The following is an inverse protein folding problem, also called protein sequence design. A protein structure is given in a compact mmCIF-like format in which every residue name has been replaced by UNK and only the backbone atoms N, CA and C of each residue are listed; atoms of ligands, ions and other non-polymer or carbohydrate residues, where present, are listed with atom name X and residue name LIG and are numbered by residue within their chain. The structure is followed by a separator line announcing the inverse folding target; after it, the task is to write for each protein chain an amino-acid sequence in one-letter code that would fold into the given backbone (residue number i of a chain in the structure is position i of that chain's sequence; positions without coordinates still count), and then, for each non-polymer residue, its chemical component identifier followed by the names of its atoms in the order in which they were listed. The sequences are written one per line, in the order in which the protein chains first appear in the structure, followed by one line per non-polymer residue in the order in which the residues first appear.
data_IF_729409558014
#
_entry.id   IF_729409558014
#
_cell.length_a   1.000
_cell.length_b   1.000
_cell.length_c   1.000
_cell.angle_alpha   90.00
_cell.angle_beta   90.00
_cell.angle_gamma   90.00
#
_symmetry.space_group_name_H-M   'P 1'
#
loop_
_entity.id
_entity.type
_entity.pdbx_description
1 polymer ?
#
# COMPACT_ATOMS: atom_id res chain seq x y z
N UNK A 1 8.09 -32.19 -4.60
CA UNK A 1 8.05 -30.60 -5.04
C UNK A 1 6.52 -30.11 -5.27
N UNK A 2 5.92 -28.93 -4.61
CA UNK A 2 4.57 -28.70 -4.93
C UNK A 2 4.40 -28.30 -6.45
N UNK A 3 3.81 -29.02 -7.48
CA UNK A 3 3.69 -28.83 -8.87
C UNK A 3 2.21 -27.58 -9.08
N UNK A 4 2.62 -26.17 -9.16
CA UNK A 4 1.46 -25.84 -9.57
C UNK A 4 0.90 -25.76 -10.91
N UNK A 5 -0.62 -25.50 -11.22
CA UNK A 5 -1.30 -25.39 -12.22
C UNK A 5 -0.95 -24.18 -13.44
N UNK A 6 -0.20 -23.24 -12.43
CA UNK A 6 -0.20 -21.74 -13.17
C UNK A 6 1.21 -22.00 -13.37
N UNK A 7 2.25 -22.98 -13.38
CA UNK A 7 3.89 -23.40 -13.85
C UNK A 7 3.74 -24.11 -14.44
N UNK A 8 2.60 -24.63 -14.98
CA UNK A 8 2.31 -24.93 -16.68
C UNK A 8 2.05 -24.46 -17.97
N UNK A 9 1.24 -23.38 -17.36
CA UNK A 9 0.46 -22.43 -18.16
C UNK A 9 1.77 -20.82 -18.28
N UNK A 10 1.81 -20.74 -19.29
CA UNK A 10 2.62 -19.15 -19.70
C UNK A 10 1.83 -18.09 -19.51
N UNK A 11 2.24 -16.86 -19.16
CA UNK A 11 1.47 -15.77 -18.50
C UNK A 11 0.68 -15.98 -17.54
N UNK A 12 0.68 -17.10 -17.25
CA UNK A 12 -0.21 -16.84 -15.56
C UNK A 12 0.18 -16.15 -14.52
N UNK A 13 0.55 -14.78 -14.40
CA UNK A 13 0.58 -13.98 -13.15
C UNK A 13 0.47 -13.18 -12.56
N UNK A 14 -1.65 -13.36 -12.65
CA UNK A 14 -2.30 -12.53 -12.06
C UNK A 14 -2.71 -13.33 -10.50
N UNK A 15 -2.05 -12.59 -9.43
CA UNK A 15 -2.92 -12.63 -8.38
C UNK A 15 -3.75 -11.66 -7.34
N UNK A 16 -4.89 -12.43 -6.35
CA UNK A 16 -5.35 -11.47 -5.74
C UNK A 16 -5.41 -11.19 -4.03
N UNK A 17 -4.52 -10.48 -3.72
CA UNK A 17 -5.16 -9.50 -2.33
C UNK A 17 -5.87 -9.74 -2.03
N UNK A 18 -6.14 -10.38 -1.21
CA UNK A 18 -7.67 -10.13 0.47
C UNK A 18 -6.98 -9.85 1.81
N UNK A 19 -6.91 -8.23 1.76
CA UNK A 19 -6.52 -7.89 3.34
C UNK A 19 -7.59 -7.01 3.54
N UNK A 20 -7.30 -6.39 4.74
CA UNK A 20 -8.25 -5.11 5.08
C UNK A 20 -6.98 -4.05 5.46
N UNK A 21 -5.72 -3.98 4.87
CA UNK A 21 -4.79 -2.88 5.02
C UNK A 21 -4.80 -1.55 4.78
N UNK A 22 -4.97 -0.61 5.11
CA UNK A 22 -5.30 0.75 4.96
C UNK A 22 -3.72 1.32 3.88
N UNK A 23 -2.83 0.42 3.96
CA UNK A 23 -1.60 0.34 2.99
C UNK A 23 -1.23 -0.46 1.87
N UNK A 24 -2.71 -0.54 1.11
CA UNK A 24 -2.74 -1.35 -0.05
C UNK A 24 -2.39 -1.05 -1.30
N UNK A 25 -1.29 -1.83 -1.74
CA UNK A 25 -0.60 -1.40 -3.35
C UNK A 25 0.54 -1.14 -2.80
N UNK A 26 1.66 -1.05 -1.94
CA UNK A 26 3.04 -0.70 -1.57
C UNK A 26 3.80 -1.94 -1.57
N UNK A 27 3.09 -3.20 -1.00
CA UNK A 27 3.68 -4.45 -1.12
C UNK A 27 2.42 -5.56 -0.60
N UNK A 28 3.11 -6.41 -0.82
CA UNK A 28 2.65 -7.54 0.14
C UNK A 28 3.88 -8.54 0.77
N UNK A 29 2.96 -8.94 2.07
CA UNK A 29 4.23 -9.51 2.79
C UNK A 29 3.10 -10.11 4.15
N UNK A 30 3.60 -11.38 4.15
CA UNK A 30 3.17 -12.45 5.02
C UNK A 30 4.87 -13.15 6.04
N UNK A 31 3.72 -13.77 6.84
CA UNK A 31 4.85 -14.37 8.02
C UNK A 31 5.62 -15.92 7.00
N UNK A 32 6.92 -15.69 7.38
CA UNK A 32 7.29 -16.92 6.51
C UNK A 32 6.99 -18.59 7.23
N UNK A 33 6.73 -18.27 8.50
CA UNK A 33 5.58 -19.65 9.37
C UNK A 33 4.63 -18.69 9.63
N UNK A 34 3.58 -20.02 9.84
CA UNK A 34 2.69 -19.38 10.71
C UNK A 34 2.78 -19.95 12.57
N UNK A 35 2.11 -19.27 13.22
CA UNK A 35 1.99 -19.46 14.69
C UNK A 35 1.83 -21.04 14.83
N UNK A 36 2.84 -21.45 15.38
CA UNK A 36 3.32 -23.03 15.24
C UNK A 36 3.69 -23.91 14.65
N UNK A 37 4.02 -23.27 13.52
CA UNK A 37 5.78 -23.99 12.38
C UNK A 37 4.86 -24.12 11.14
N UNK A 38 3.51 -24.19 11.11
CA UNK A 38 2.33 -24.59 9.78
C UNK A 38 2.61 -23.68 8.65
N UNK A 39 2.81 -24.08 8.07
CA UNK A 39 2.43 -23.37 6.20
C UNK A 39 1.26 -23.22 6.19
N UNK A 40 1.18 -22.12 6.14
CA UNK A 40 -0.38 -21.50 5.53
C UNK A 40 0.13 -21.07 4.13
N UNK A 41 -0.71 -21.79 3.29
CA UNK A 41 -1.08 -21.73 1.78
C UNK A 41 -1.40 -20.35 0.96
N UNK A 42 -1.68 -19.49 1.53
CA UNK A 42 -2.15 -18.07 1.30
C UNK A 42 -0.80 -16.93 1.58
N UNK A 43 -0.13 -17.80 2.40
CA UNK A 43 1.09 -17.16 2.86
C UNK A 43 2.34 -17.75 1.87
N UNK A 44 2.53 -18.62 1.58
CA UNK A 44 3.31 -19.58 1.23
C UNK A 44 2.95 -18.97 -0.51
N UNK A 45 2.43 -18.45 -0.47
CA UNK A 45 1.90 -17.87 -2.10
C UNK A 45 2.98 -16.62 -2.74
N UNK A 46 2.76 -15.78 -1.38
CA UNK A 46 3.77 -14.49 -1.76
C UNK A 46 5.23 -15.23 -2.02
N UNK A 47 5.67 -16.20 -2.15
CA UNK A 47 7.01 -16.89 -2.36
C UNK A 47 6.47 -17.14 -4.10
N UNK A 48 5.39 -17.28 -4.46
CA UNK A 48 5.60 -17.55 -6.00
C UNK A 48 5.38 -16.21 -6.90
N UNK A 49 5.11 -15.18 -6.61
CA UNK A 49 4.89 -13.80 -7.08
C UNK A 49 6.20 -13.72 -7.57
N UNK A 50 6.53 -12.94 -8.76
CA UNK A 50 7.95 -12.96 -9.31
C UNK A 50 7.44 -11.37 -10.44
N UNK A 51 8.49 -11.07 -10.52
CA UNK A 51 8.78 -9.78 -11.29
C UNK A 51 7.03 -9.49 -12.45
N UNK A 52 6.87 -8.40 -12.60
CA UNK A 52 5.93 -8.11 -13.43
C UNK A 52 4.53 -9.11 -12.70
N UNK A 53 4.37 -9.65 -12.16
CA UNK A 53 3.47 -10.21 -11.33
C UNK A 53 2.12 -8.93 -10.78
N UNK A 54 1.13 -8.76 -11.81
CA UNK A 54 -0.10 -8.19 -10.98
C UNK A 54 -0.47 -9.03 -10.03
N UNK A 55 -1.10 -7.84 -9.18
CA UNK A 55 -1.55 -8.26 -7.70
C UNK A 55 -3.26 -7.29 -7.45
N UNK A 56 -4.14 -7.97 -8.25
CA UNK A 56 -5.54 -7.21 -8.06
C UNK A 56 -5.72 -6.95 -6.23
N UNK A 57 -5.95 -5.85 -5.83
CA UNK A 57 -6.56 -6.19 -4.32
C UNK A 57 -7.67 -5.71 -4.17
N UNK A 58 -8.26 -6.75 -3.02
CA UNK A 58 -9.58 -6.41 -2.95
C UNK A 58 -9.65 -6.36 -1.37
N UNK A 59 -10.47 -5.15 -0.54
CA UNK A 59 -10.86 -5.18 0.36
C UNK A 59 -11.90 -5.86 1.09
N UNK A 60 -11.41 -6.67 1.93
CA UNK A 60 -12.22 -7.38 2.77
C UNK A 60 -12.88 -7.04 3.92
N UNK A 61 -12.78 -5.76 3.76
CA UNK A 61 -13.88 -5.25 5.15
C UNK A 61 -15.02 -4.46 3.99
N UNK A 62 -14.57 -4.15 2.83
CA UNK A 62 -15.60 -3.12 1.97
C UNK A 62 -16.45 -4.18 1.08
N UNK A 63 -15.79 -5.33 0.65
CA UNK A 63 -15.98 -6.43 -0.11
C UNK A 63 -16.47 -6.38 -0.79
N UNK A 64 -15.17 -5.78 -1.74
CA UNK A 64 -15.22 -4.84 -2.82
C UNK A 64 -13.17 -5.03 -3.78
N UNK A 65 -13.22 -5.02 -4.87
CA UNK A 65 -11.58 -4.69 -5.55
C UNK A 65 -11.66 -3.42 -5.57
N UNK A 66 -10.33 -3.38 -5.44
CA UNK A 66 -10.15 -1.33 -4.82
C UNK A 66 -9.07 -1.27 -6.31
N UNK A 67 -8.01 -2.13 -6.81
CA UNK A 67 -6.95 -1.63 -7.54
C UNK A 67 -6.18 -2.52 -7.84
N UNK A 68 -5.46 -2.54 -8.70
CA UNK A 68 -4.15 -3.49 -8.81
C UNK A 68 -2.66 -2.99 -8.89
N UNK A 69 -1.72 -3.37 -8.82
CA UNK A 69 -0.55 -3.53 -8.31
C UNK A 69 0.03 -4.18 -9.25
N UNK A 70 1.61 -3.81 -9.83
CA UNK A 70 2.76 -4.80 -10.15
C UNK A 70 3.99 -5.22 -9.16
N UNK A 71 4.44 -6.34 -9.28
CA UNK A 71 5.07 -6.33 -8.42
C UNK A 71 6.83 -6.11 -9.16
N UNK A 72 7.58 -5.51 -8.48
CA UNK A 72 9.00 -4.95 -8.76
C UNK A 72 10.36 -6.44 -8.87
N UNK A 73 9.86 -7.53 -7.71
CA UNK A 73 10.58 -8.59 -7.89
C UNK A 73 11.14 -8.49 -7.00
N UNK A 74 11.33 -7.25 -6.47
CA UNK A 74 12.25 -7.15 -5.07
C UNK A 74 11.85 -7.86 -3.85
N UNK A 75 12.52 -8.84 -3.13
CA UNK A 75 12.09 -9.50 -1.94
C UNK A 75 12.84 -9.49 -0.87
N UNK A 76 12.18 -9.01 0.38
CA UNK A 76 13.16 -9.13 1.87
C UNK A 76 12.75 -9.98 2.54
N UNK A 77 13.61 -10.65 3.11
CA UNK A 77 13.04 -11.46 4.53
C UNK A 77 13.39 -10.74 5.68
N UNK A 78 12.48 -9.96 6.65
CA UNK A 78 12.19 -9.09 7.50
C UNK A 78 11.18 -9.13 8.22
N UNK A 79 11.53 -9.15 9.80
CA UNK A 79 10.16 -9.12 10.55
C UNK A 79 9.34 -8.29 10.34
N UNK A 80 8.09 -8.87 10.51
CA UNK A 80 6.76 -8.03 9.95
C UNK A 80 6.15 -8.33 11.02
N UNK A 81 5.62 -7.13 11.49
CA UNK A 81 3.74 -6.82 12.51
C UNK A 81 2.89 -7.69 12.16
N UNK A 82 2.46 -8.76 12.44
CA UNK A 82 1.66 -9.20 11.79
C UNK A 82 0.67 -9.54 12.59
N UNK A 83 -0.51 -9.59 12.40
CA UNK A 83 -2.00 -10.12 12.94
C UNK A 83 -2.98 -10.85 11.79
N UNK A 84 -2.70 -12.65 12.30
CA UNK A 84 -3.45 -13.39 11.76
C UNK A 84 -5.38 -12.89 11.76
N UNK A 85 -5.53 -12.57 10.62
CA UNK A 85 -7.37 -12.08 10.91
C UNK A 85 -8.36 -12.92 10.76
N UNK A 86 -8.06 -14.08 10.34
CA UNK A 86 -8.84 -15.52 9.58
C UNK A 86 -10.23 -15.63 11.62
N UNK A 87 -11.06 -15.95 10.90
CA UNK A 87 -12.11 -16.56 12.44
C UNK A 87 -11.18 -17.26 13.04
N UNK A 88 -10.46 -18.16 12.85
CA UNK A 88 -9.77 -18.83 13.95
C UNK A 88 -8.60 -18.04 14.66
N UNK A 89 -8.21 -17.14 14.09
CA UNK A 89 -7.09 -16.75 14.95
C UNK A 89 -8.19 -15.64 15.31
N UNK A 90 -9.25 -14.83 15.46
CA UNK A 90 -9.69 -14.65 15.96
C UNK A 90 -10.35 -15.33 17.52
N UNK A 91 -11.25 -16.36 17.15
CA UNK A 91 -11.13 -16.97 18.41
C UNK A 91 -10.81 -17.71 19.56
N UNK A 92 -8.85 -17.64 19.08
CA UNK A 92 -7.95 -17.77 19.31
C UNK A 92 -7.14 -16.40 20.03
N UNK A 93 -8.02 -16.04 20.11
CA UNK A 93 -7.38 -14.32 20.57
C UNK A 93 -6.29 -13.40 20.39
N UNK A 94 -5.68 -14.28 19.09
CA UNK A 94 -4.56 -14.21 18.34
C UNK A 94 -3.86 -12.82 18.19
N UNK A 95 -3.12 -11.95 19.23
CA UNK A 95 -3.13 -10.55 18.81
C UNK A 95 -1.65 -10.31 17.93
N UNK A 96 -1.46 -9.46 17.29
CA UNK A 96 -0.33 -8.43 16.53
C UNK A 96 0.97 -9.03 17.07
N UNK A 97 2.03 -9.61 16.50
CA UNK A 97 3.06 -9.78 16.99
C UNK A 97 4.32 -9.73 15.61
N UNK A 98 5.77 -9.59 16.38
CA UNK A 98 6.50 -9.67 15.35
C UNK A 98 6.59 -11.41 14.69
N UNK A 99 6.45 -11.79 13.72
CA UNK A 99 7.19 -12.72 12.87
C UNK A 99 8.51 -12.73 11.83
N UNK A 100 8.90 -13.54 11.95
CA UNK A 100 9.96 -13.75 10.45
C UNK A 100 8.98 -13.89 9.09
N UNK A 101 8.80 -12.54 8.36
CA UNK A 101 8.17 -12.56 6.62
C UNK A 101 9.03 -12.19 5.71
N UNK A 102 8.06 -12.71 4.63
CA UNK A 102 8.26 -12.02 3.50
C UNK A 102 7.87 -10.97 2.58
N UNK A 103 8.69 -10.08 2.66
CA UNK A 103 8.23 -9.17 1.85
C UNK A 103 8.32 -8.80 0.29
N UNK A 104 7.21 -8.95 -0.81
CA UNK A 104 7.41 -8.48 -1.77
C UNK A 104 7.20 -6.98 -2.21
N UNK A 105 7.95 -6.16 -3.25
CA UNK A 105 7.42 -4.90 -3.02
C UNK A 105 6.74 -4.97 -4.40
N UNK A 106 5.31 -3.95 -4.04
CA UNK A 106 4.74 -3.57 -5.59
C UNK A 106 4.84 -2.44 -6.35
N UNK A 107 4.81 -1.81 -6.95
CA UNK A 107 4.84 -0.74 -7.68
C UNK A 107 3.70 -0.39 -8.71
N UNK A 108 3.28 0.55 -8.78
CA UNK A 108 2.20 1.39 -10.15
C UNK A 108 0.85 0.63 -9.58
N UNK A 109 -0.01 1.40 -8.22
CA UNK A 109 -0.84 1.02 -7.47
C UNK A 109 -1.76 1.65 -8.59
N UNK A 110 -2.60 0.91 -9.00
CA UNK A 110 -3.73 1.78 -10.00
C UNK A 110 -5.18 1.45 -9.12
N UNK A 111 -6.23 2.40 -8.75
CA UNK A 111 -7.18 2.27 -7.92
C UNK A 111 -8.15 2.21 -9.45
N UNK A 112 -9.04 1.36 -8.87
CA UNK A 112 -10.32 1.21 -9.79
C UNK A 112 -10.95 3.00 -9.54
N UNK A 113 -11.84 3.31 -11.15
CA UNK A 113 -12.60 4.42 -10.76
C UNK A 113 -13.58 4.22 -10.21
N UNK A 114 -14.33 2.85 -10.37
CA UNK A 114 -15.03 2.78 -9.76
C UNK A 114 -15.16 1.06 -8.83
N UNK A 115 -14.56 1.37 -7.91
CA UNK A 115 -14.22 -0.25 -7.36
C UNK A 115 -15.84 -1.22 -7.21
N UNK A 116 -15.30 -2.37 -7.45
CA UNK A 116 -16.18 -3.53 -7.85
C UNK A 116 -16.89 -4.52 -6.53
N UNK A 117 -17.70 -4.38 -6.37
CA UNK A 117 -18.51 -5.15 -5.17
C UNK A 117 -18.58 -6.27 -5.66
N UNK A 118 -18.98 -7.25 -4.37
CA UNK A 118 -18.75 -8.46 -4.21
C UNK A 118 -20.10 -8.72 -4.93
N UNK A 119 -21.12 -7.87 -4.93
CA UNK A 119 -22.38 -8.23 -5.66
C UNK A 119 -22.67 -8.27 -6.16
N UNK A 120 -21.48 -7.48 -7.21
CA UNK A 120 -21.51 -8.08 -8.91
C UNK A 120 -20.76 -9.20 -9.03
N UNK A 121 -20.20 -9.47 -8.12
CA UNK A 121 -19.10 -10.62 -8.59
C UNK A 121 -20.16 -11.80 -8.30
N UNK A 122 -20.91 -11.68 -7.52
CA UNK A 122 -22.15 -12.78 -7.21
C UNK A 122 -22.89 -12.70 -8.60
N UNK A 123 -23.64 -11.71 -9.26
CA UNK A 123 -24.00 -11.82 -10.32
C UNK A 123 -23.24 -12.55 -11.23
N UNK A 124 -21.90 -12.72 -11.91
CA UNK A 124 -21.28 -13.33 -12.85
C UNK A 124 -20.70 -14.76 -11.54
N UNK A 125 -21.50 -15.01 -10.92
CA UNK A 125 -20.82 -16.59 -10.10
C UNK A 125 -20.86 -17.57 -11.09
N UNK A 126 -21.56 -18.11 -11.92
CA UNK A 126 -21.86 -19.03 -13.03
C UNK A 126 -20.36 -18.99 -13.99
N UNK A 127 -20.31 -17.48 -14.31
CA UNK A 127 -18.90 -17.57 -15.13
C UNK A 127 -17.81 -17.87 -14.29
N UNK A 128 -17.65 -17.02 -13.49
CA UNK A 128 -16.62 -17.52 -12.29
C UNK A 128 -16.03 -18.65 -11.95
N UNK A 129 -17.11 -19.69 -11.09
CA UNK A 129 -17.23 -21.05 -10.77
C UNK A 129 -16.75 -21.78 -12.25
N UNK A 130 -17.52 -21.53 -13.42
CA UNK A 130 -17.14 -22.34 -14.74
C UNK A 130 -15.67 -22.67 -14.89
N UNK A 131 -14.79 -21.08 -14.97
CA UNK A 131 -13.45 -21.03 -14.78
C UNK A 131 -12.48 -22.20 -13.78
N UNK A 132 -13.10 -22.18 -12.43
CA UNK A 132 -12.84 -22.57 -11.74
C UNK A 132 -12.62 -24.38 -11.67
N UNK A 133 -13.98 -24.73 -12.38
CA UNK A 133 -14.36 -25.76 -11.99
C UNK A 133 -13.47 -26.59 -13.32
N UNK A 134 -13.22 -25.90 -14.46
CA UNK A 134 -12.69 -26.12 -15.62
C UNK A 134 -11.23 -26.04 -15.38
N UNK A 135 -10.63 -25.48 -14.55
CA UNK A 135 -9.25 -25.60 -13.93
C UNK A 135 -8.92 -27.03 -13.49
N UNK A 136 -9.86 -27.44 -12.05
CA UNK A 136 -10.24 -28.35 -11.19
C UNK A 136 -10.07 -29.86 -12.31
N UNK A 137 -11.00 -29.66 -13.30
CA UNK A 137 -10.99 -30.56 -14.51
C UNK A 137 -9.40 -30.99 -14.59
N UNK A 138 -8.71 -29.75 -15.20
CA UNK A 138 -7.85 -29.96 -16.35
C UNK A 138 -6.20 -30.19 -15.25
N UNK A 139 -6.84 -29.79 -13.85
CA UNK A 139 -5.66 -29.89 -13.13
C UNK A 139 -6.13 -30.92 -11.42
N UNK A 140 -6.74 -32.33 -11.86
CA UNK A 140 -7.12 -32.94 -10.39
C UNK A 140 -6.15 -33.18 -9.25
N UNK A 141 -6.52 -32.91 -8.47
CA UNK A 141 -5.71 -32.92 -7.15
C UNK A 141 -5.13 -32.20 -6.81
N UNK A 142 -4.26 -30.90 -7.58
CA UNK A 142 -3.54 -29.80 -7.40
C UNK A 142 -4.54 -28.48 -6.66
N UNK A 143 -4.01 -27.91 -5.91
CA UNK A 143 -4.88 -26.59 -5.09
C UNK A 143 -4.91 -25.56 -5.71
N UNK A 144 -6.11 -25.21 -6.19
CA UNK A 144 -6.46 -24.52 -7.00
C UNK A 144 -6.23 -22.87 -6.44
N UNK A 145 -6.02 -22.76 -5.05
CA UNK A 145 -6.12 -21.01 -4.77
C UNK A 145 -6.85 -19.91 -5.65
N UNK A 146 -8.07 -20.29 -5.59
CA UNK A 146 -9.19 -19.43 -6.30
C UNK A 146 -9.83 -18.87 -5.52
N UNK A 147 -9.64 -17.41 -5.90
CA UNK A 147 -10.12 -16.69 -4.46
C UNK A 147 -11.60 -16.83 -4.40
N UNK A 148 -12.32 -17.52 -4.71
CA UNK A 148 -14.10 -17.52 -4.92
C UNK A 148 -14.42 -18.97 -4.38
N UNK A 149 -15.11 -19.27 -3.78
CA UNK A 149 -15.74 -20.64 -3.66
C UNK A 149 -17.22 -20.78 -3.52
N UNK A 150 -17.92 -22.00 -3.92
CA UNK A 150 -19.44 -22.19 -4.25
C UNK A 150 -19.76 -22.15 -2.10
N UNK A 151 -20.63 -21.15 -2.44
CA UNK A 151 -21.95 -21.12 -0.79
C UNK A 151 -23.13 -20.62 -1.03
N UNK A 152 -23.80 -21.96 -0.73
CA UNK A 152 -25.17 -22.06 -1.00
C UNK A 152 -25.66 -21.87 -2.82
N UNK A 153 -26.40 -20.85 -2.58
CA UNK A 153 -26.70 -20.56 -4.65
C UNK A 153 -26.04 -19.38 -5.25
N UNK A 154 -25.02 -18.84 -3.88
CA UNK A 154 -24.30 -17.86 -4.56
C UNK A 154 -22.76 -17.94 -4.35
N UNK A 155 -21.47 -17.00 -4.02
CA UNK A 155 -19.92 -17.43 -3.96
C UNK A 155 -19.96 -16.75 -2.95
N UNK A 156 -18.68 -16.71 -2.46
CA UNK A 156 -18.09 -16.09 -1.23
C UNK A 156 -16.26 -16.38 -1.73
N UNK A 157 -15.97 -14.92 -0.86
CA UNK A 157 -14.39 -14.87 -0.80
C UNK A 157 -13.70 -15.95 0.16
N UNK A 158 -12.33 -16.52 -0.57
CA UNK A 158 -11.75 -17.85 0.11
C UNK A 158 -10.98 -17.24 1.45
N UNK A 159 -11.01 -17.27 2.31
CA UNK A 159 -10.17 -17.02 3.96
C UNK A 159 -8.74 -17.25 3.37
N UNK A 160 -8.40 -16.55 2.66
CA UNK A 160 -6.75 -16.49 2.57
C UNK A 160 -6.36 -15.33 2.59
N UNK A 161 -4.73 -14.59 2.48
CA UNK A 161 -4.17 -13.57 2.19
C UNK A 161 -3.96 -13.59 0.96
N UNK A 162 -3.52 -14.15 0.26
CA UNK A 162 -3.42 -14.37 -1.50
C UNK A 162 -3.82 -15.24 -2.15
N UNK A 163 -4.81 -15.11 -3.21
CA UNK A 163 -4.90 -16.31 -3.41
C UNK A 163 -4.38 -16.15 -5.56
N UNK A 164 -4.62 -17.29 -6.24
CA UNK A 164 -4.10 -17.41 -7.49
C UNK A 164 -5.39 -16.84 -8.40
N UNK A 165 -4.90 -16.38 -9.17
CA UNK A 165 -6.36 -15.73 -10.26
C UNK A 165 -5.88 -16.21 -11.40
N UNK A 166 -6.61 -17.03 -12.69
CA UNK A 166 -6.67 -17.10 -13.70
C UNK A 166 -7.04 -16.48 -14.62
N UNK A 167 -6.09 -15.47 -15.45
CA UNK A 167 -6.04 -14.78 -16.42
C UNK A 167 -7.42 -14.65 -17.17
N UNK A 168 -8.22 -16.01 -17.19
CA UNK A 168 -9.71 -15.77 -17.79
C UNK A 168 -10.58 -15.67 -17.02
N UNK A 169 -10.35 -15.15 -15.98
CA UNK A 169 -10.52 -13.84 -15.45
C UNK A 169 -11.25 -12.74 -15.36
N UNK A 170 -10.21 -12.24 -16.41
CA UNK A 170 -10.31 -11.22 -16.60
C UNK A 170 -11.43 -10.55 -18.05
N UNK A 171 -12.05 -11.89 -18.67
CA UNK A 171 -12.58 -11.69 -19.54
C UNK A 171 -14.02 -11.72 -18.88
N UNK A 172 -13.94 -12.41 -17.52
CA UNK A 172 -15.47 -12.21 -16.58
C UNK A 172 -15.49 -10.60 -16.27
N UNK A 173 -14.44 -10.08 -15.90
CA UNK A 173 -14.22 -8.53 -15.22
C UNK A 173 -13.86 -7.91 -15.76
N UNK A 174 -14.75 -7.33 -16.90
CA UNK A 174 -14.32 -6.02 -17.40
C UNK A 174 -13.39 -4.81 -17.39
N UNK A 175 -14.10 -4.92 -15.80
CA UNK A 175 -13.39 -3.29 -15.12
C UNK A 175 -12.28 -3.58 -14.78
N UNK A 176 -11.40 -4.88 -14.70
CA UNK A 176 -10.25 -5.73 -14.14
C UNK A 176 -9.47 -5.12 -14.99
N UNK A 177 -10.40 -6.11 -16.31
CA UNK A 177 -9.13 -6.06 -17.34
C UNK A 177 -8.95 -4.78 -17.70
N UNK A 178 -9.56 -3.91 -18.06
CA UNK A 178 -9.24 -2.24 -18.28
C UNK A 178 -8.13 -2.06 -17.18
N UNK A 179 -8.04 -1.92 -15.77
CA UNK A 179 -6.85 -1.18 -15.26
C UNK A 179 -5.79 -2.24 -15.37
N UNK A 180 -5.84 -3.20 -15.22
CA UNK A 180 -4.52 -4.61 -15.83
C UNK A 180 -3.96 -3.93 -17.12
N UNK A 181 -4.93 -3.45 -17.89
CA UNK A 181 -3.92 -3.29 -19.54
C UNK A 181 -3.35 -2.05 -19.60
N UNK A 182 -3.97 -0.89 -18.54
CA UNK A 182 -3.02 -0.32 -18.55
C UNK A 182 -2.22 0.04 -17.79
N UNK A 183 -2.00 -0.94 -16.92
CA UNK A 183 -0.26 -1.33 -15.96
C UNK A 183 0.76 -1.67 -17.01
N UNK A 184 0.23 -2.22 -18.31
CA UNK A 184 1.05 -2.76 -18.97
C UNK A 184 1.29 -1.50 -20.67
N UNK A 185 0.39 -0.58 -20.52
CA UNK A 185 1.15 0.87 -21.22
C UNK A 185 2.05 1.57 -20.53
N UNK A 186 3.51 1.72 -20.69
CA UNK A 186 4.37 2.08 -20.39
C UNK A 186 4.17 3.63 -20.58
N UNK A 187 4.53 4.40 -18.92
CA UNK A 187 4.24 5.64 -18.88
C UNK A 187 4.76 6.49 -19.76
N UNK A 188 4.15 7.14 -21.30
CA UNK A 188 4.76 8.08 -21.76
C UNK A 188 6.22 8.72 -21.38
N UNK A 189 7.17 9.45 -21.89
CA UNK A 189 8.46 9.85 -21.37
C UNK A 189 7.58 11.45 -20.86
N UNK A 190 6.44 11.88 -20.26
CA UNK A 190 6.70 12.90 -19.44
C UNK A 190 7.28 13.89 -18.66
N UNK A 191 7.80 14.56 -19.58
CA UNK A 191 8.72 15.74 -18.32
C UNK A 191 7.90 16.11 -17.27
N UNK A 192 8.16 15.77 -16.29
CA UNK A 192 7.27 16.33 -14.67
C UNK A 192 7.97 17.85 -14.83
N UNK A 193 6.57 18.66 -15.17
CA UNK A 193 6.72 19.97 -14.96
C UNK A 193 6.86 20.43 -13.71
N UNK A 194 7.33 21.69 -12.96
CA UNK A 194 6.49 21.99 -11.53
C UNK A 194 5.87 22.04 -11.30
N UNK A 195 5.20 22.56 -12.65
CA UNK A 195 3.43 22.92 -12.40
C UNK A 195 2.36 21.52 -12.12
N UNK A 196 3.42 20.24 -12.89
CA UNK A 196 2.00 19.05 -12.84
C UNK A 196 2.25 18.76 -11.47
N UNK A 197 3.61 18.74 -10.80
CA UNK A 197 3.74 18.57 -9.11
C UNK A 197 3.09 19.76 -8.62
N UNK A 198 3.61 20.69 -8.37
CA UNK A 198 2.23 21.53 -7.44
C UNK A 198 0.92 21.35 -7.28
N UNK A 199 0.16 21.35 -8.79
CA UNK A 199 -1.10 20.51 -9.09
C UNK A 199 -1.08 19.39 -8.35
N UNK A 200 -0.43 18.17 -7.82
CA UNK A 200 -0.75 17.13 -7.61
C UNK A 200 -0.50 17.37 -5.74
N UNK A 201 0.42 18.30 -5.25
CA UNK A 201 1.02 18.98 -4.53
C UNK A 201 -0.71 19.47 -3.39
N UNK A 202 -1.18 20.72 -4.47
CA UNK A 202 -2.79 20.80 -3.72
C UNK A 202 -3.45 20.12 -4.03
N UNK A 203 -3.42 19.03 -4.91
CA UNK A 203 -5.05 18.16 -4.69
C UNK A 203 -4.93 17.31 -3.64
N UNK A 204 -3.56 16.87 -3.34
CA UNK A 204 -3.70 16.52 -1.74
C UNK A 204 -3.80 17.00 -0.47
N UNK A 205 -3.47 18.48 -0.80
CA UNK A 205 -3.92 19.57 -0.22
C UNK A 205 -5.27 19.78 0.04
N UNK A 206 -6.04 19.83 -1.14
CA UNK A 206 -7.75 20.17 -1.38
C UNK A 206 -8.12 18.76 -1.12
N UNK A 207 -7.65 17.69 -0.85
CA UNK A 207 -8.47 16.57 -0.32
C UNK A 207 -8.34 16.51 1.23
N UNK A 208 -7.31 17.42 1.75
CA UNK A 208 -7.38 17.57 3.19
C UNK A 208 -8.43 18.98 4.04
N UNK A 209 -9.00 19.24 2.48
CA UNK A 209 -10.33 19.96 2.99
C UNK A 209 -10.49 21.44 3.18
N UNK A 210 -9.64 22.28 1.59
CA UNK A 210 -9.95 23.55 1.09
C UNK A 210 -11.03 23.40 -0.23
N UNK A 211 -11.78 24.55 -0.39
CA UNK A 211 -12.84 24.30 -1.03
C UNK A 211 -12.74 23.97 -2.78
N UNK A 212 -13.31 23.42 -3.02
CA UNK A 212 -13.27 22.83 -4.65
C UNK A 212 -13.02 23.50 -5.94
N UNK A 213 -12.46 23.95 -6.74
CA UNK A 213 -12.87 24.01 -8.09
C UNK A 213 -12.92 22.69 -9.40
N UNK A 214 -13.25 22.30 -9.76
CA UNK A 214 -13.54 20.81 -10.62
C UNK A 214 -12.36 21.02 -11.67
N UNK A 215 -11.68 20.13 -12.45
CA UNK A 215 -10.78 19.63 -13.02
C UNK A 215 -10.62 18.48 -13.02
N UNK A 216 -11.29 17.51 -14.00
CA UNK A 216 -10.97 15.90 -14.55
C UNK A 216 -9.21 15.56 -14.57
N UNK A 217 -9.18 14.26 -13.92
CA UNK A 217 -8.24 13.49 -14.57
C UNK A 217 -7.26 13.18 -15.04
N UNK A 218 -6.47 12.33 -14.84
CA UNK A 218 -5.25 11.79 -14.90
C UNK A 218 -3.81 11.79 -13.99
N UNK A 219 -4.12 12.55 -13.13
CA UNK A 219 -2.65 13.15 -11.97
C UNK A 219 -2.53 12.21 -11.02
N UNK A 220 -3.73 11.25 -10.64
CA UNK A 220 -3.14 10.60 -9.34
C UNK A 220 -2.46 9.13 -8.88
N UNK A 221 -1.83 8.65 -10.67
CA UNK A 221 -0.53 7.82 -10.26
C UNK A 221 0.33 8.35 -10.63
N UNK A 222 0.45 9.31 -11.43
CA UNK A 222 1.91 9.91 -11.63
C UNK A 222 2.30 10.65 -10.09
N UNK A 223 1.59 11.22 -9.41
CA UNK A 223 1.63 11.88 -8.19
C UNK A 223 2.11 10.52 -6.99
N UNK A 224 1.52 9.40 -6.97
CA UNK A 224 2.43 8.48 -5.69
C UNK A 224 3.76 8.48 -6.10
N UNK A 225 4.02 8.09 -7.46
CA UNK A 225 5.78 7.78 -7.67
C UNK A 225 6.22 9.13 -6.97
N UNK A 226 6.06 10.09 -7.80
CA UNK A 226 6.81 11.19 -7.77
C UNK A 226 6.94 11.55 -6.05
N UNK A 227 5.75 11.19 -5.61
CA UNK A 227 5.71 11.56 -3.53
C UNK A 227 6.52 10.64 -3.23
N UNK A 228 6.60 9.43 -3.78
CA UNK A 228 7.92 7.87 -3.20
C UNK A 228 9.05 8.25 -3.15
N UNK A 229 9.09 9.11 -4.92
CA UNK A 229 10.57 9.56 -5.26
C UNK A 229 11.04 11.16 -4.39
N UNK A 230 10.27 11.94 -4.35
CA UNK A 230 10.80 12.33 -3.20
C UNK A 230 10.63 12.50 -1.65
N UNK A 231 9.92 11.92 -1.15
CA UNK A 231 9.89 11.10 -0.08
C UNK A 231 11.47 10.38 -0.08
N UNK A 232 11.60 9.39 -0.73
CA UNK A 232 13.23 8.47 -0.67
C UNK A 232 13.92 9.19 -0.57
N UNK A 233 14.34 10.35 -1.37
CA UNK A 233 15.15 11.32 -1.82
C UNK A 233 15.41 12.64 -0.34
N UNK A 234 14.37 12.99 0.25
CA UNK A 234 14.26 13.64 1.09
C UNK A 234 15.02 12.82 2.66
N UNK A 235 14.72 11.32 2.80
CA UNK A 235 15.28 10.36 3.41
C UNK A 235 16.87 9.73 3.69
N UNK A 236 16.98 10.30 2.07
CA UNK A 236 18.51 9.54 1.57
C UNK A 236 19.04 11.16 2.35
N UNK A 237 18.89 12.35 1.90
CA UNK A 237 19.42 13.70 2.01
C UNK A 237 19.68 13.74 3.86
N UNK A 238 18.77 13.46 4.66
CA UNK A 238 18.87 13.29 6.30
C UNK A 238 19.33 12.29 6.87
N UNK A 239 19.44 11.02 5.90
CA UNK A 239 20.64 10.11 6.84
C UNK A 239 22.20 10.49 6.30
N UNK A 240 22.04 10.92 5.10
CA UNK A 240 23.86 11.49 4.42
C UNK A 240 23.96 13.04 5.95
N UNK A 241 23.24 13.72 6.16
CA UNK A 241 23.68 14.90 7.25
C UNK A 241 23.92 14.05 8.23
N UNK A 242 22.55 13.26 8.70
CA UNK A 242 22.92 12.91 10.05
C UNK A 242 23.95 11.89 10.67
N UNK A 243 24.16 11.11 9.45
CA UNK A 243 25.47 10.13 9.37
C UNK A 243 26.74 10.35 9.97
N UNK A 244 26.58 12.07 9.55
CA UNK A 244 27.73 12.75 10.11
C UNK A 244 28.16 13.33 11.52
N UNK A 245 26.68 13.55 11.85
CA UNK A 245 26.88 13.84 13.18
C UNK A 245 26.76 12.51 14.71
N UNK A 246 26.16 11.32 13.71
CA UNK A 246 26.36 10.03 14.73
C UNK A 246 25.61 8.81 14.63
N UNK A 247 25.39 8.15 14.87
CA UNK A 247 24.87 6.68 14.55
C UNK A 247 23.14 6.61 14.04
N UNK A 248 22.74 6.70 13.10
CA UNK A 248 21.59 6.47 12.31
C UNK A 248 20.88 5.20 12.42
N UNK A 249 19.73 4.83 12.37
CA UNK A 249 19.57 4.19 12.97
C UNK A 249 17.46 4.24 11.99
N UNK A 250 17.64 3.70 10.85
CA UNK A 250 16.21 3.73 10.25
C UNK A 250 14.97 3.10 10.90
N UNK A 251 13.40 4.04 11.24
CA UNK A 251 12.42 3.86 12.18
C UNK A 251 11.29 3.86 11.63
N UNK A 252 11.58 4.40 9.86
CA UNK A 252 10.09 4.87 9.51
C UNK A 252 9.19 3.72 9.36
N UNK A 253 9.67 2.39 9.11
CA UNK A 253 8.73 1.47 9.50
C UNK A 253 8.30 0.69 10.58
N UNK A 254 8.84 1.30 11.55
CA UNK A 254 8.56 0.87 12.90
C UNK A 254 7.88 1.44 14.20
N UNK A 255 8.31 3.15 13.70
CA UNK A 255 8.07 3.84 14.48
C UNK A 255 7.26 5.15 14.08
N UNK A 256 6.81 6.06 14.63
CA UNK A 256 6.13 7.64 14.27
C UNK A 256 7.01 8.59 14.05
N UNK A 257 8.09 8.04 13.73
CA UNK A 257 9.29 8.97 13.63
C UNK A 257 10.44 8.03 12.62
N UNK A 258 11.29 8.83 11.57
CA UNK A 258 11.87 8.56 10.55
C UNK A 258 13.23 8.04 11.26
N UNK A 259 13.72 8.39 11.59
CA UNK A 259 15.44 8.12 12.21
C UNK A 259 15.31 8.34 13.76
N UNK A 260 16.19 7.45 14.25
CA UNK A 260 16.76 7.18 16.12
C UNK A 260 18.17 7.71 15.07
N UNK A 261 18.63 8.61 15.93
CA UNK A 261 20.13 9.13 15.81
C UNK A 261 20.46 9.81 17.01
N UNK A 262 21.58 8.60 17.50
CA UNK A 262 22.31 8.96 18.78
C UNK A 262 23.97 9.79 18.20
N UNK A 263 23.45 11.46 18.79
CA UNK A 263 24.92 12.25 18.68
C UNK A 263 25.06 12.54 20.35
N UNK A 264 26.27 12.55 20.36
CA UNK A 264 27.17 12.80 21.66
C UNK A 264 26.36 11.90 23.25
N UNK A 265 25.74 10.96 23.16
CA UNK A 265 24.84 9.87 23.56
C UNK A 265 24.21 10.51 24.25
N UNK A 266 23.24 11.08 23.40
CA UNK A 266 21.71 12.02 23.39
C UNK A 266 20.94 11.03 21.97
N UNK A 267 19.84 10.20 22.13
CA UNK A 267 18.95 9.80 21.60
C UNK A 267 18.22 10.75 20.77
N UNK A 268 18.16 11.67 19.59
CA UNK A 268 17.05 12.05 19.01
C UNK A 268 16.21 11.12 17.84
N UNK A 269 15.04 11.65 17.93
CA UNK A 269 13.92 11.30 17.17
C UNK A 269 14.29 12.36 15.75
N UNK A 270 14.08 11.97 14.28
CA UNK A 270 13.97 12.92 13.50
C UNK A 270 12.84 12.48 12.85
N UNK A 271 12.42 13.27 11.75
CA UNK A 271 10.62 13.11 11.19
C UNK A 271 11.52 13.95 10.21
N UNK A 272 11.09 13.28 8.66
CA UNK A 272 11.99 13.94 7.21
C UNK A 272 10.72 14.13 6.57
N UNK A 273 10.55 14.77 5.83
CA UNK A 273 9.16 15.80 5.50
C UNK A 273 10.44 16.35 3.64
N UNK A 274 10.12 16.03 2.58
CA UNK A 274 10.31 15.97 1.44
C UNK A 274 9.47 16.83 0.60
N UNK A 275 9.55 18.03 -0.17
CA UNK A 275 8.49 17.98 -1.16
C UNK A 275 9.04 19.20 -2.33
N UNK A 276 8.45 19.22 -3.85
CA UNK A 276 8.64 19.78 -5.12
C UNK A 276 8.94 21.43 -4.60
N UNK A 277 7.73 21.51 -3.70
CA UNK A 277 7.03 23.31 -3.77
C UNK A 277 8.32 23.76 -2.33
N UNK A 278 8.12 25.12 -2.09
CA UNK A 278 8.48 25.83 -0.91
C UNK A 278 7.41 26.33 0.11
N UNK A 279 7.76 24.95 0.98
CA UNK A 279 6.55 24.81 1.76
C UNK A 279 5.98 26.14 2.73
N UNK A 280 5.02 26.62 3.16
CA UNK A 280 5.26 27.07 3.74
C UNK A 280 3.99 26.28 4.72
N UNK A 281 3.87 25.36 4.88
CA UNK A 281 3.11 24.40 5.41
C UNK A 281 3.77 22.73 5.21
N UNK A 282 3.56 21.78 6.26
CA UNK A 282 3.87 20.50 5.84
C UNK A 282 2.42 19.60 6.28
N UNK A 283 2.59 18.73 6.07
CA UNK A 283 1.78 17.58 7.06
C UNK A 283 1.94 16.85 7.49
N UNK A 284 1.21 16.69 8.49
CA UNK A 284 1.74 15.67 10.05
C UNK A 284 0.50 14.85 10.09
N UNK A 285 1.01 13.45 10.48
CA UNK A 285 0.29 12.64 11.12
C UNK A 285 0.09 12.97 12.24
N UNK A 286 -1.48 12.12 12.94
CA UNK A 286 -1.48 12.59 13.98
C UNK A 286 -0.54 11.73 15.39
N UNK A 287 -0.28 10.40 14.84
CA UNK A 287 1.11 10.10 15.75
C UNK A 287 2.53 10.95 15.49
N UNK A 288 2.64 11.13 14.22
CA UNK A 288 3.91 12.61 14.33
C UNK A 288 3.55 13.57 15.32
N UNK A 289 2.20 14.16 15.69
CA UNK A 289 2.23 15.24 15.75
C UNK A 289 2.58 15.24 17.85
N UNK A 290 1.84 13.57 17.77
CA UNK A 290 1.79 13.47 19.41
C UNK A 290 3.10 13.02 19.69
N UNK A 291 4.07 12.28 18.76
CA UNK A 291 5.60 11.79 19.48
C UNK A 291 6.06 13.25 19.59
N UNK A 292 6.05 14.01 18.33
CA UNK A 292 6.65 15.21 18.70
C UNK A 292 6.73 16.23 20.29
N UNK A 293 4.84 15.79 20.53
CA UNK A 293 4.81 16.59 21.79
C UNK A 293 5.52 15.80 22.99
N UNK A 294 5.57 14.19 22.47
CA UNK A 294 5.63 13.99 24.02
C UNK A 294 7.22 13.28 24.26
N UNK A 295 7.98 13.57 23.18
CA UNK A 295 9.42 13.32 23.49
C UNK A 295 10.46 14.36 23.34
N UNK A 296 11.59 14.37 24.47
CA UNK A 296 11.93 16.27 24.51
C UNK A 296 13.07 16.31 23.48
N UNK A 297 13.62 15.27 22.29
CA UNK A 297 14.96 14.91 21.65
C UNK A 297 14.44 15.03 20.20
N UNK A 298 12.77 15.77 19.91
CA UNK A 298 12.81 15.71 18.59
C UNK A 298 13.53 16.55 17.66
N UNK A 299 14.00 16.03 16.69
CA UNK A 299 14.46 17.20 15.11
C UNK A 299 13.28 16.87 13.82
N UNK A 300 13.25 17.71 13.14
CA UNK A 300 12.10 18.04 11.79
C UNK A 300 13.55 18.37 10.74
N UNK A 301 13.52 17.23 9.69
CA UNK A 301 14.47 17.71 8.47
C UNK A 301 13.66 17.83 7.45
N UNK A 302 13.77 18.91 6.79
CA UNK A 302 12.97 19.47 5.57
C UNK A 302 13.29 19.57 4.24
N UNK A 303 13.30 18.95 3.43
CA UNK A 303 13.65 19.08 2.25
C UNK A 303 13.02 19.57 1.11
N UNK A 304 13.09 21.04 0.64
CA UNK A 304 11.98 21.95 -0.34
C UNK A 304 13.03 22.06 -1.64
N UNK A 305 12.08 21.99 -2.74
CA UNK A 305 12.43 22.69 -3.95
C UNK A 305 13.15 21.22 -4.40
N UNK A 306 12.56 20.12 -4.62
CA UNK A 306 13.57 18.71 -4.68
C UNK A 306 12.65 18.49 -6.45
N UNK A 307 13.80 18.88 -7.49
CA UNK A 307 13.59 18.68 -8.74
C UNK A 307 13.44 17.23 -8.89
N UNK A 308 12.47 16.39 -9.78
CA UNK A 308 11.72 16.03 -10.09
C UNK A 308 11.69 15.41 -11.81
N UNK A 309 11.93 14.36 -11.99
CA UNK A 309 12.14 14.18 -13.46
C UNK A 309 12.17 12.96 -13.71
N UNK A 310 11.61 12.59 -14.90
CA UNK A 310 10.88 11.12 -15.37
C UNK A 310 11.96 11.09 -16.60
N UNK A 311 12.88 10.05 -16.49
CA UNK A 311 13.76 9.60 -17.44
C UNK A 311 13.08 8.59 -18.94
N UNK A 312 13.97 8.67 -19.69
CA UNK A 312 13.48 7.61 -20.84
C UNK A 312 13.09 6.37 -20.69
N UNK A 313 13.61 5.91 -18.95
CA UNK A 313 12.88 4.39 -18.63
C UNK A 313 11.54 4.64 -17.70
N UNK A 314 11.54 5.56 -17.87
CA UNK A 314 9.99 6.25 -16.44
C UNK A 314 10.37 6.01 -15.55
N UNK A 315 11.25 6.41 -14.84
CA UNK A 315 11.99 6.60 -13.91
C UNK A 315 12.36 8.03 -13.82
N UNK A 316 11.63 7.72 -12.24
CA UNK A 316 11.46 8.88 -11.39
C UNK A 316 13.21 9.45 -10.71
N UNK A 317 13.96 10.94 -11.17
CA UNK A 317 15.10 11.43 -10.55
C UNK A 317 14.96 11.92 -10.43
N UNK A 318 15.33 12.28 -8.69
CA UNK A 318 15.10 13.28 -7.91
C UNK A 318 16.68 14.29 -7.78
N UNK A 319 16.41 15.49 -7.13
CA UNK A 319 17.80 15.47 -7.52
C UNK A 319 17.82 17.84 -6.94
N UNK A 320 18.93 18.31 -6.35
CA UNK A 320 18.86 19.36 -5.48
C UNK A 320 17.93 19.52 -4.06
N UNK A 321 16.73 21.38 -4.22
CA UNK A 321 16.47 21.02 -2.79
C UNK A 321 17.20 21.70 -2.00
N UNK A 322 16.30 22.27 -1.15
CA UNK A 322 16.85 23.09 0.05
C UNK A 322 16.26 22.76 1.34
N UNK A 323 17.82 22.50 2.14
CA UNK A 323 17.62 21.90 3.39
C UNK A 323 16.95 22.88 4.53
N UNK A 324 15.98 22.65 5.46
CA UNK A 324 15.75 23.44 6.77
C UNK A 324 15.70 22.36 7.79
N UNK A 325 16.42 22.87 9.00
CA UNK A 325 16.63 21.63 9.96
C UNK A 325 16.19 22.11 11.26
N UNK A 326 15.49 22.00 11.79
CA UNK A 326 14.83 22.27 13.21
C UNK A 326 15.76 21.35 14.34
N UNK A 327 16.41 21.64 14.71
CA UNK A 327 17.12 20.67 15.97
C UNK A 327 16.88 21.27 16.84
N UNK A 328 16.52 21.54 18.44
CA UNK A 328 15.14 20.48 18.68
C UNK A 328 14.13 21.46 17.58
N UNK A 329 13.17 20.67 17.47
CA UNK A 329 11.98 20.68 16.76
C UNK A 329 10.75 20.57 17.88
N UNK A 330 10.41 21.80 18.15
CA UNK A 330 9.56 22.49 19.20
C UNK A 330 8.48 22.56 18.33
N UNK A 331 7.59 21.71 18.68
CA UNK A 331 6.23 21.72 18.31
C UNK A 331 5.24 22.84 18.71
N UNK A 332 4.95 24.08 17.95
CA UNK A 332 3.82 24.92 18.54
C UNK A 332 2.78 24.68 18.10
N UNK A 333 1.86 24.25 19.09
CA UNK A 333 0.55 23.80 18.43
C UNK A 333 -0.47 25.19 18.15
N UNK A 334 -0.52 26.16 17.98
CA UNK A 334 -1.02 27.50 17.48
C UNK A 334 -0.64 27.28 16.15
N UNK A 335 0.18 26.70 16.05
CA UNK A 335 0.64 26.46 14.17
C UNK A 335 -0.37 25.27 13.65
N UNK A 336 -0.80 24.46 14.26
CA UNK A 336 -1.70 23.36 13.76
C UNK A 336 -2.56 23.62 13.47
N UNK A 337 -3.28 23.58 12.21
CA UNK A 337 -4.41 23.51 11.51
C UNK A 337 -5.38 21.79 11.49
N UNK A 338 -5.90 21.38 11.94
CA UNK A 338 -6.31 19.97 11.84
C UNK A 338 -7.35 20.27 10.21
N UNK A 339 -6.63 19.14 9.93
CA UNK A 339 -7.48 18.63 8.16
C UNK A 339 -8.28 17.69 8.00
N UNK A 340 -8.94 16.91 8.51
CA UNK A 340 -9.48 15.81 9.00
C UNK A 340 -9.61 15.37 10.47
N UNK A 341 -11.14 14.60 10.22
CA UNK A 341 -11.33 13.53 11.77
C UNK A 341 -12.00 12.63 11.11
N UNK A 342 -12.09 11.76 12.40
CA UNK A 342 -12.85 9.87 11.29
C UNK A 342 -13.77 9.99 12.66
N UNK A 343 -15.02 9.82 12.67
CA UNK A 343 -15.73 9.80 13.20
C UNK A 343 -16.47 8.44 13.00
N UNK A 344 -15.96 7.67 14.13
CA UNK A 344 -16.34 6.40 14.32
C UNK A 344 -18.21 6.35 14.60
N UNK A 345 -19.21 6.04 13.54
CA UNK A 345 -20.63 5.30 14.00
C UNK A 345 -20.68 4.22 14.83
N UNK A 346 -21.27 3.96 16.14
CA UNK A 346 -21.42 3.13 17.05
C UNK A 346 -22.39 2.18 16.41
N UNK A 347 -22.18 0.82 16.75
CA UNK A 347 -23.35 0.29 16.04
C UNK A 347 -24.79 -0.24 16.95
N UNK A 348 -25.00 0.85 17.50
CA UNK A 348 -26.44 0.83 18.57
C UNK A 348 -26.88 1.70 18.55
N UNK A 349 -27.39 1.75 17.06
CA UNK A 349 -28.83 2.22 16.65
C UNK A 349 -30.01 1.23 16.30
N UNK A 350 -30.18 0.68 17.64
CA UNK A 350 -31.40 0.10 17.82
C UNK A 350 -32.70 1.35 17.80
N UNK A 351 -33.31 1.18 16.56
CA UNK A 351 -34.21 2.08 16.29
C UNK A 351 -35.07 2.53 17.30
N UNK A 352 -35.07 3.86 17.34
CA UNK A 352 -36.68 4.41 17.83
C UNK A 352 -36.68 4.96 16.15
N UNK A 353 -38.14 3.96 15.80
CA UNK A 353 -38.67 4.61 15.06
C UNK A 353 -39.28 6.15 15.64
N UNK A 354 -39.44 6.75 14.57
CA UNK A 354 -40.39 8.26 14.68
C UNK A 354 -42.21 7.46 15.32
N UNK A 355 -42.42 8.48 15.88
CA UNK A 355 -43.71 8.38 16.65
C UNK A 355 -44.74 8.49 15.92
#
# INVERSE_FOLDING_TARGET
MVTYWWSQRSGENLFMEITRRDDTGGDLKAPTTARGGVNTPGYTLVSAVQANSVIVHYDSAAEQIVGVSRATGERFNEPIWWAARGSYARKAGAKPTWLPGLVVALEDYRPMAEPLPLAVLRQRRLALLAIRDKLQAEYPGQPLYFPWIPYQNSLRTFQTYLAKLPNAVLDVLPEVKGVVAALAEEPSSETLTQQNIEEAERQVASAAGRPRTPRRGQGFAIDQQVKVAVETYAMNEAFIYYSKLGKVTDTSRTQSFDYAVEIDGVLWHVEVKGTTGDPEEILLTPSEVQHANDYPCVALFVVSNIAATRDKHGEIITSGGTRTIFHPWLLDRARLSPIGYRYRLHGDLEGTGPP
#
